data_IF_672685838955
#
_entry.id   IF_672685838955
#
_cell.length_a   1.000
_cell.length_b   1.000
_cell.length_c   1.000
_cell.angle_alpha   90.00
_cell.angle_beta   90.00
_cell.angle_gamma   90.00
#
_symmetry.space_group_name_H-M   'P 1'
#
loop_
_entity.id
_entity.type
_entity.pdbx_description
1 polymer ?
#
# COMPACT_ATOMS: atom_id res chain seq x y z
N UNK A 1 -13.97 -14.98 21.96
CA UNK A 1 -13.78 -14.42 23.07
C UNK A 1 -12.67 -12.99 22.83
N UNK A 2 -12.92 -12.76 21.29
CA UNK A 2 -11.48 -11.91 21.24
C UNK A 2 -12.03 -10.32 20.81
N UNK A 3 -12.97 -10.00 21.05
CA UNK A 3 -13.70 -8.49 20.80
C UNK A 3 -13.76 -7.31 21.85
N UNK A 4 -13.23 -7.98 22.44
CA UNK A 4 -13.62 -6.53 24.10
C UNK A 4 -11.74 -6.32 24.02
N UNK A 5 -10.85 -6.95 23.35
CA UNK A 5 -9.74 -6.68 23.40
C UNK A 5 -9.17 -5.63 22.28
N UNK A 6 -10.01 -5.47 21.32
CA UNK A 6 -9.79 -4.70 20.51
C UNK A 6 -10.42 -3.32 20.41
N UNK A 7 -11.32 -3.08 21.37
CA UNK A 7 -11.91 -1.97 21.79
C UNK A 7 -11.24 -0.92 23.11
N UNK A 8 -10.17 -1.38 23.39
CA UNK A 8 -9.26 -0.83 24.15
C UNK A 8 -8.72 1.03 23.74
N UNK A 9 -9.11 1.96 25.00
CA UNK A 9 -9.16 3.39 24.27
C UNK A 9 -7.51 3.48 24.01
N UNK A 10 -6.82 3.04 24.63
CA UNK A 10 -5.60 3.14 24.52
C UNK A 10 -4.87 2.82 23.58
N UNK A 11 -5.60 2.00 22.67
CA UNK A 11 -4.85 1.59 20.77
C UNK A 11 -6.11 2.55 19.85
N UNK A 12 -6.40 3.79 19.90
CA UNK A 12 -6.67 4.65 19.12
C UNK A 12 -6.28 5.60 19.03
N UNK A 13 -6.34 6.29 17.90
CA UNK A 13 -5.20 7.54 17.46
C UNK A 13 -5.34 8.42 18.21
N UNK A 14 -4.68 9.12 19.54
CA UNK A 14 -5.42 10.32 20.28
C UNK A 14 -3.97 11.41 19.88
N UNK A 15 -4.06 12.60 19.97
CA UNK A 15 -3.58 13.88 19.99
C UNK A 15 -2.25 13.78 20.20
N UNK A 16 -1.98 13.24 21.68
CA UNK A 16 -0.89 12.98 22.46
C UNK A 16 0.13 12.37 20.79
N UNK A 17 -0.52 10.73 21.10
CA UNK A 17 -0.07 9.90 19.90
C UNK A 17 0.77 10.31 18.45
N UNK A 18 -0.73 11.11 17.73
CA UNK A 18 -0.08 11.95 16.95
C UNK A 18 1.03 12.44 17.17
N UNK A 19 1.30 13.55 18.10
CA UNK A 19 2.64 14.65 18.50
C UNK A 19 3.65 13.48 18.61
N UNK A 20 3.93 12.50 19.16
CA UNK A 20 4.94 11.67 19.84
C UNK A 20 5.35 11.32 18.47
N UNK A 21 4.36 10.13 17.69
CA UNK A 21 4.49 9.47 16.45
C UNK A 21 5.39 10.15 15.61
N UNK A 22 4.57 11.73 15.03
CA UNK A 22 5.70 12.54 14.26
C UNK A 22 6.88 13.39 14.57
N UNK A 23 6.55 13.10 16.32
CA UNK A 23 8.11 13.58 16.86
C UNK A 23 9.35 12.75 16.50
N UNK A 24 8.73 11.24 16.28
CA UNK A 24 9.78 9.89 16.46
C UNK A 24 10.32 10.11 14.91
N UNK A 25 9.17 9.90 14.08
CA UNK A 25 9.18 9.91 12.58
C UNK A 25 10.49 11.25 12.47
N UNK A 26 10.35 12.61 13.01
CA UNK A 26 11.66 13.21 12.88
C UNK A 26 12.93 12.82 13.24
N UNK A 27 12.64 12.31 14.41
CA UNK A 27 14.01 12.02 14.86
C UNK A 27 14.80 10.94 14.27
N UNK A 28 13.77 10.11 13.63
CA UNK A 28 14.26 9.01 12.65
C UNK A 28 15.17 9.44 11.78
N UNK A 29 14.61 10.16 10.82
CA UNK A 29 15.05 10.55 9.54
C UNK A 29 15.74 11.69 9.61
N UNK A 30 16.00 12.46 11.14
CA UNK A 30 17.17 13.53 11.13
C UNK A 30 18.74 12.61 11.46
N UNK A 31 18.62 11.01 12.02
CA UNK A 31 19.45 10.55 11.98
C UNK A 31 20.67 9.86 11.00
N UNK A 32 18.82 9.40 9.72
CA UNK A 32 19.48 8.95 8.65
C UNK A 32 20.04 9.71 7.34
N UNK A 33 19.86 11.57 7.02
CA UNK A 33 20.53 11.62 6.12
C UNK A 33 20.72 13.44 6.51
N UNK A 34 21.84 14.42 6.15
CA UNK A 34 21.79 15.90 5.90
C UNK A 34 21.20 15.82 4.87
N UNK A 35 20.15 16.92 4.62
CA UNK A 35 19.30 17.54 3.39
C UNK A 35 18.53 16.57 2.14
N UNK A 36 17.68 16.58 2.83
CA UNK A 36 16.53 16.46 1.60
C UNK A 36 15.09 16.95 1.60
N UNK A 37 14.56 17.75 0.72
CA UNK A 37 13.40 18.69 0.42
C UNK A 37 12.39 17.89 0.87
N UNK A 38 12.12 16.01 0.21
CA UNK A 38 11.52 15.23 0.07
C UNK A 38 11.03 15.06 1.67
N UNK A 39 11.95 15.23 2.42
CA UNK A 39 11.59 14.39 3.90
C UNK A 39 10.55 15.32 4.29
N UNK A 40 10.80 16.07 4.39
CA UNK A 40 9.10 17.03 5.21
C UNK A 40 8.25 16.77 4.62
N UNK A 41 7.62 16.56 3.77
CA UNK A 41 6.69 16.69 2.79
C UNK A 41 6.11 15.31 3.06
N UNK A 42 6.93 14.10 3.16
CA UNK A 42 6.58 12.53 3.63
C UNK A 42 6.13 13.01 5.01
N UNK A 43 6.84 13.46 6.01
CA UNK A 43 5.97 13.53 7.55
C UNK A 43 5.27 14.32 7.60
N UNK A 44 4.98 15.79 6.42
CA UNK A 44 3.34 16.15 6.87
C UNK A 44 2.47 14.97 5.97
N UNK A 45 2.99 14.63 5.02
CA UNK A 45 1.93 13.60 4.90
C UNK A 45 1.19 12.11 6.16
N UNK A 46 2.34 11.98 6.56
CA UNK A 46 2.00 10.83 7.87
C UNK A 46 0.87 11.39 8.68
N UNK A 47 1.61 13.02 9.19
CA UNK A 47 1.02 13.28 9.72
C UNK A 47 -0.80 13.70 9.08
N UNK A 48 -0.72 14.47 8.22
CA UNK A 48 -2.16 14.46 7.86
C UNK A 48 -3.08 13.07 8.00
N UNK A 49 -2.54 12.51 7.47
CA UNK A 49 -3.13 10.86 7.72
C UNK A 49 -3.83 10.20 8.92
N UNK A 50 -2.41 10.48 9.86
CA UNK A 50 -2.70 10.25 11.30
C UNK A 50 -3.88 11.31 11.85
N UNK A 51 -4.13 12.84 11.86
CA UNK A 51 -5.06 13.46 11.94
C UNK A 51 -6.66 13.08 11.09
N UNK A 52 -6.49 12.98 10.12
CA UNK A 52 -7.36 12.64 9.36
C UNK A 52 -8.35 10.93 9.81
N UNK A 53 -7.25 10.49 10.59
CA UNK A 53 -7.86 8.82 11.24
C UNK A 53 -7.95 9.23 12.58
N UNK A 54 -8.00 10.08 13.66
CA UNK A 54 -8.39 10.59 15.07
C UNK A 54 -9.21 9.41 15.47
N UNK A 55 -9.12 9.41 16.19
CA UNK A 55 -10.24 8.23 17.23
C UNK A 55 -10.21 6.74 16.86
N UNK A 56 -10.14 6.64 15.61
CA UNK A 56 -9.72 4.96 14.65
C UNK A 56 -8.50 4.21 15.44
N UNK A 57 -8.79 3.02 15.67
CA UNK A 57 -8.08 2.48 16.07
C UNK A 57 -6.73 2.13 15.13
N UNK A 58 -5.44 1.23 15.89
CA UNK A 58 -3.99 1.12 15.28
C UNK A 58 -4.41 0.03 13.96
N UNK A 59 -5.45 -0.62 14.08
CA UNK A 59 -5.54 -1.64 13.00
C UNK A 59 -5.59 -1.00 11.97
N UNK A 60 -7.01 -0.07 12.08
CA UNK A 60 -7.83 0.27 10.84
C UNK A 60 -7.08 1.45 10.45
N UNK A 61 -6.35 2.24 11.21
CA UNK A 61 -5.45 3.13 10.47
C UNK A 61 -3.94 2.31 9.67
N UNK A 62 -3.65 0.97 10.25
CA UNK A 62 -2.42 0.55 9.64
C UNK A 62 -2.74 -0.50 8.15
N UNK A 63 -4.60 -1.27 8.21
CA UNK A 63 -5.29 -1.34 7.24
C UNK A 63 -5.02 0.04 5.69
N UNK A 64 -5.55 0.75 6.10
CA UNK A 64 -5.58 2.20 5.10
C UNK A 64 -4.15 2.99 5.08
N UNK A 65 -3.17 2.56 5.49
CA UNK A 65 -1.83 2.92 5.69
C UNK A 65 -1.36 1.51 4.25
N UNK A 66 -1.98 0.21 4.59
CA UNK A 66 -1.79 -0.79 3.31
C UNK A 66 -2.18 -0.32 1.85
N UNK A 67 -3.31 -0.01 1.98
CA UNK A 67 -3.85 0.37 0.65
C UNK A 67 -3.12 1.82 -0.22
N UNK A 68 -3.31 2.66 1.29
CA UNK A 68 -1.75 4.20 0.14
C UNK A 68 -0.76 3.85 0.29
N UNK A 69 0.17 2.52 0.58
CA UNK A 69 1.51 2.13 0.17
C UNK A 69 1.44 1.51 -0.86
N UNK A 70 -0.23 0.72 -1.51
CA UNK A 70 -0.06 0.04 -2.15
C UNK A 70 -0.66 1.05 -3.90
N UNK A 71 -1.65 1.70 -3.25
CA UNK A 71 -1.89 3.26 -4.31
C UNK A 71 -0.86 3.81 -4.93
N UNK A 72 0.41 3.61 -4.11
CA UNK A 72 1.51 4.75 -4.30
C UNK A 72 2.50 3.68 -4.78
N UNK A 73 2.60 2.81 -4.51
CA UNK A 73 3.78 1.75 -5.42
C UNK A 73 3.02 1.16 -6.99
N UNK A 74 1.52 0.85 -6.76
CA UNK A 74 0.75 1.00 -8.02
C UNK A 74 0.83 2.05 -9.12
N UNK A 75 1.18 3.18 -8.37
CA UNK A 75 1.59 5.03 -9.67
C UNK A 75 -0.23 5.36 -9.44
N UNK A 76 -0.95 4.75 -8.93
CA UNK A 76 -2.66 5.23 -8.72
C UNK A 76 -2.54 6.45 -8.22
N UNK A 77 -1.97 7.01 -6.85
CA UNK A 77 -1.37 8.33 -5.99
C UNK A 77 -1.03 9.48 -7.64
N UNK A 78 0.02 8.70 -8.29
CA UNK A 78 0.55 10.03 -9.12
C UNK A 78 -0.46 10.11 -10.02
N UNK A 79 -1.27 9.70 -10.71
CA UNK A 79 -2.57 9.75 -11.51
C UNK A 79 -3.44 10.73 -10.98
N UNK A 80 -3.91 10.18 -9.61
CA UNK A 80 -4.73 11.06 -9.28
C UNK A 80 -4.41 12.35 -8.79
N UNK A 81 -2.81 12.42 -8.51
CA UNK A 81 -2.48 13.75 -8.58
C UNK A 81 -2.42 14.87 -9.68
N UNK A 82 -1.74 13.90 -10.85
CA UNK A 82 -2.26 14.65 -12.08
C UNK A 82 -3.64 14.50 -12.40
N UNK A 83 -4.81 14.20 -12.36
CA UNK A 83 -6.18 14.30 -12.20
C UNK A 83 -6.28 15.99 -11.43
N UNK A 84 -5.72 16.42 -10.42
CA UNK A 84 -5.99 17.18 -9.47
C UNK A 84 -6.93 16.50 -8.31
N UNK A 85 -7.08 15.54 -7.92
CA UNK A 85 -7.56 14.85 -6.59
C UNK A 85 -6.62 15.83 -5.53
N UNK A 86 -7.12 16.05 -4.61
CA UNK A 86 -7.08 17.03 -3.13
C UNK A 86 -6.52 15.76 -2.15
N UNK A 87 -5.94 15.70 -1.42
CA UNK A 87 -5.33 14.80 -0.50
C UNK A 87 -6.55 14.69 0.17
N UNK A 88 -7.75 15.19 0.95
CA UNK A 88 -8.80 15.10 1.26
C UNK A 88 -9.66 14.14 0.94
N UNK A 89 -9.81 14.48 -0.84
CA UNK A 89 -11.30 13.66 -1.13
C UNK A 89 -9.87 12.70 -1.60
N UNK A 90 -9.20 12.01 -1.84
CA UNK A 90 -8.17 10.75 -1.87
C UNK A 90 -8.55 9.94 -0.23
N UNK A 91 -8.27 10.60 0.72
CA UNK A 91 -8.36 10.17 1.91
C UNK A 91 -9.96 10.00 2.36
N UNK A 92 -10.93 10.43 1.82
CA UNK A 92 -12.27 9.93 2.13
C UNK A 92 -12.79 9.02 1.64
N UNK A 93 -12.09 8.83 -0.01
CA UNK A 93 -12.68 7.68 -0.80
C UNK A 93 -12.13 6.52 -0.32
N UNK A 94 -10.73 6.64 0.04
CA UNK A 94 -10.33 5.22 0.86
C UNK A 94 -11.07 4.82 1.99
N UNK A 95 -10.51 6.10 3.32
CA UNK A 95 -11.10 5.60 4.86
C UNK A 95 -12.13 4.63 4.88
N UNK A 96 -13.29 4.24 3.62
CA UNK A 96 -13.81 3.22 4.37
C UNK A 96 -13.62 2.36 3.49
N UNK A 97 -12.94 2.08 2.35
CA UNK A 97 -12.64 0.89 1.46
C UNK A 97 -11.46 -0.01 2.31
N UNK A 98 -12.07 -1.19 2.83
CA UNK A 98 -11.10 -2.59 2.82
C UNK A 98 -10.08 -2.74 1.30
N UNK A 99 -9.19 -3.72 1.84
CA UNK A 99 -8.63 -4.04 0.93
C UNK A 99 -8.90 -5.59 0.48
N UNK A 100 -9.96 -5.33 -0.47
CA UNK A 100 -10.75 -6.25 -0.79
C UNK A 100 -10.64 -6.76 -2.35
N UNK A 101 -11.54 -8.08 -2.59
CA UNK A 101 -10.85 -8.69 -3.64
C UNK A 101 -11.00 -7.86 -5.20
N UNK A 102 -11.85 -6.99 -5.30
CA UNK A 102 -11.96 -6.16 -5.80
C UNK A 102 -10.91 -5.32 -6.49
N UNK A 103 -10.59 -4.62 -5.57
CA UNK A 103 -9.32 -3.33 -5.45
C UNK A 103 -7.61 -4.57 -5.62
N UNK A 104 -7.88 -5.59 -5.38
CA UNK A 104 -6.55 -6.70 -6.05
C UNK A 104 -6.72 -6.77 -7.09
N UNK A 105 -8.10 -7.19 -7.58
CA UNK A 105 -8.34 -7.76 -9.31
C UNK A 105 -7.94 -6.35 -9.46
N UNK A 106 -8.58 -5.31 -9.37
CA UNK A 106 -8.45 -4.01 -10.41
C UNK A 106 -6.73 -3.47 -10.33
N UNK A 107 -6.00 -3.79 -9.49
CA UNK A 107 -4.63 -3.19 -9.07
C UNK A 107 -3.60 -4.53 -9.78
N UNK A 108 -4.08 -6.14 -10.22
CA UNK A 108 -3.74 -6.68 -10.79
C UNK A 108 -3.75 -6.42 -12.41
N UNK A 109 -5.04 -5.76 -12.73
CA UNK A 109 -5.28 -5.89 -14.29
C UNK A 109 -4.14 -4.27 -14.76
N UNK A 110 -4.02 -3.19 -13.68
CA UNK A 110 -3.05 -2.22 -13.92
C UNK A 110 -1.56 -3.13 -14.11
N UNK A 111 -1.08 -4.36 -13.40
CA UNK A 111 -0.14 -4.85 -13.90
C UNK A 111 -0.47 -5.65 -14.69
N UNK A 112 -1.15 -6.22 -15.11
CA UNK A 112 -1.26 -6.75 -16.80
C UNK A 112 -1.02 -5.41 -17.76
N UNK A 113 -1.46 -4.72 -17.52
CA UNK A 113 -1.45 -3.37 -19.14
C UNK A 113 0.31 -3.19 -18.66
N UNK A 114 0.87 -2.67 -17.82
CA UNK A 114 1.97 -2.48 -17.67
C UNK A 114 3.26 -3.93 -18.20
N UNK A 115 2.65 -4.74 -18.22
CA UNK A 115 3.39 -5.74 -18.63
C UNK A 115 3.10 -5.94 -20.64
N UNK A 116 2.64 -5.49 -20.97
CA UNK A 116 2.08 -5.13 -22.18
C UNK A 116 3.24 -4.32 -22.87
N UNK A 117 3.55 -3.64 -21.89
CA UNK A 117 4.76 -2.39 -22.33
C UNK A 117 5.34 -2.73 -21.95
N UNK A 118 5.81 -3.50 -20.87
CA UNK A 118 6.94 -3.79 -20.42
C UNK A 118 7.43 -5.13 -19.92
N UNK A 119 7.32 -5.68 -21.05
CA UNK A 119 7.61 -7.32 -21.10
C UNK A 119 8.69 -7.62 -19.64
N UNK A 120 7.85 -8.62 -18.37
CA UNK A 120 8.54 -9.11 -17.62
C UNK A 120 8.65 -8.20 -16.47
N UNK A 121 7.90 -7.55 -16.11
CA UNK A 121 7.85 -6.57 -14.93
C UNK A 121 7.29 -7.21 -13.89
N UNK A 122 6.17 -8.03 -14.58
CA UNK A 122 5.23 -8.42 -13.48
C UNK A 122 6.43 -9.86 -12.26
N UNK A 123 7.03 -10.55 -13.05
CA UNK A 123 8.24 -11.22 -12.58
C UNK A 123 9.46 -10.65 -12.07
N UNK A 124 9.66 -9.42 -12.14
CA UNK A 124 10.76 -8.55 -11.62
C UNK A 124 10.17 -7.74 -10.35
N UNK A 125 8.51 -7.52 -10.46
CA UNK A 125 7.85 -7.56 -9.00
C UNK A 125 8.25 -8.60 -8.20
N UNK A 126 7.77 -9.57 -8.72
CA UNK A 126 7.04 -10.64 -7.77
C UNK A 126 8.59 -10.87 -7.13
N UNK A 127 9.33 -10.82 -7.78
CA UNK A 127 10.76 -11.08 -7.31
C UNK A 127 11.53 -10.12 -6.19
N UNK A 128 11.32 -8.67 -6.37
CA UNK A 128 11.04 -7.84 -5.68
C UNK A 128 10.54 -7.87 -4.20
N UNK A 129 9.16 -8.20 -4.36
CA UNK A 129 8.26 -8.44 -3.31
C UNK A 129 8.61 -9.50 -2.16
N UNK A 130 8.62 -10.74 -2.61
CA UNK A 130 9.55 -11.45 -2.37
C UNK A 130 10.46 -11.06 -1.22
N UNK A 131 11.44 -11.05 -1.91
CA UNK A 131 13.10 -10.58 -1.07
C UNK A 131 12.25 -9.30 -0.08
N UNK A 132 11.51 -8.67 -0.48
CA UNK A 132 10.83 -7.44 0.31
C UNK A 132 10.23 -8.08 2.27
N UNK A 133 9.34 -8.86 1.60
CA UNK A 133 9.04 -10.06 2.47
C UNK A 133 9.76 -10.62 3.25
N UNK A 134 10.69 -11.36 2.91
CA UNK A 134 11.26 -11.95 3.32
C UNK A 134 12.75 -11.19 4.37
N UNK A 135 13.44 -9.78 3.99
CA UNK A 135 13.71 -8.98 4.43
C UNK A 135 13.56 -8.28 5.82
N UNK A 136 11.75 -7.79 5.60
CA UNK A 136 10.88 -7.60 6.93
C UNK A 136 10.67 -8.82 7.63
N UNK A 137 10.28 -9.61 7.51
CA UNK A 137 10.12 -10.79 8.30
C UNK A 137 11.12 -10.90 8.93
N UNK A 138 12.49 -11.34 8.59
CA UNK A 138 13.60 -11.29 9.24
C UNK A 138 13.98 -10.28 10.20
N UNK A 139 13.78 -9.09 9.95
CA UNK A 139 13.77 -7.13 10.54
C UNK A 139 12.56 -7.55 11.66
N UNK A 140 11.51 -8.29 12.00
CA UNK A 140 10.58 -8.37 12.60
C UNK A 140 9.51 -7.19 12.05
N UNK A 141 9.71 -6.58 10.88
CA UNK A 141 9.07 -5.24 10.33
C UNK A 141 7.42 -5.76 10.02
N UNK A 142 6.72 -4.98 9.62
CA UNK A 142 5.04 -4.85 9.17
C UNK A 142 5.44 -5.66 8.08
N UNK A 143 4.16 -6.58 7.82
CA UNK A 143 3.89 -7.42 6.72
C UNK A 143 3.45 -7.35 5.81
N UNK A 144 2.26 -6.40 6.16
CA UNK A 144 1.05 -6.86 5.55
C UNK A 144 1.33 -6.14 3.83
N UNK A 145 2.05 -4.95 3.95
CA UNK A 145 2.24 -4.56 2.60
C UNK A 145 3.17 -5.44 1.58
N UNK A 146 4.13 -5.98 2.05
CA UNK A 146 4.85 -6.92 0.82
C UNK A 146 4.53 -8.22 0.18
N UNK A 147 3.17 -8.89 1.82
CA UNK A 147 2.60 -9.58 1.30
C UNK A 147 1.35 -9.60 0.21
N UNK A 148 0.62 -8.29 0.27
CA UNK A 148 -0.73 -7.90 -0.25
C UNK A 148 -0.16 -7.58 -2.05
N UNK A 149 0.96 -6.65 -2.21
CA UNK A 149 2.48 -6.68 -3.22
C UNK A 149 2.21 -8.04 -3.82
N UNK A 150 2.62 -9.23 -3.30
CA UNK A 150 2.84 -10.47 -3.81
C UNK A 150 1.55 -11.19 -4.61
N UNK A 151 0.47 -10.86 -3.48
CA UNK A 151 -1.10 -11.56 -3.70
C UNK A 151 -1.27 -10.75 -5.12
N UNK A 152 -1.06 -9.70 -5.60
CA UNK A 152 -1.78 -8.99 -6.65
C UNK A 152 -0.77 -9.16 -7.81
N UNK A 153 0.19 -9.30 -7.58
CA UNK A 153 1.49 -9.97 -8.39
C UNK A 153 1.16 -11.59 -9.50
N UNK A 154 1.14 -12.16 -8.35
CA UNK A 154 0.18 -13.23 -8.38
C UNK A 154 -0.65 -13.28 -9.36
N UNK A 155 -1.91 -12.97 -8.74
CA UNK A 155 -3.02 -12.76 -9.40
C UNK A 155 -3.04 -12.66 -10.83
N UNK A 156 -2.11 -11.45 -10.91
CA UNK A 156 -1.82 -10.74 -12.31
C UNK A 156 -0.54 -11.70 -13.50
N UNK A 157 -0.16 -12.48 -12.73
CA UNK A 157 0.79 -13.43 -13.45
C UNK A 157 -0.27 -15.00 -14.03
N UNK A 158 -1.08 -15.29 -13.01
CA UNK A 158 -1.89 -16.08 -13.41
C UNK A 158 -2.90 -16.05 -14.48
N UNK A 159 -3.42 -14.60 -14.20
CA UNK A 159 -4.52 -14.53 -15.27
C UNK A 159 -3.52 -14.21 -16.82
N UNK A 160 -2.81 -13.84 -16.94
CA UNK A 160 -1.38 -14.12 -18.02
C UNK A 160 -1.58 -15.50 -18.35
N UNK A 161 -1.07 -16.87 -17.52
CA UNK A 161 -1.22 -17.74 -17.79
C UNK A 161 -2.23 -19.17 -18.31
N UNK A 162 -3.70 -17.94 -17.49
CA UNK A 162 -4.65 -18.66 -17.94
C UNK A 162 -5.20 -18.00 -19.73
N UNK A 163 -4.67 -16.65 -19.85
CA UNK A 163 -5.21 -16.26 -21.17
C UNK A 163 -3.93 -16.92 -22.11
N UNK A 164 -2.95 -17.11 -21.81
CA UNK A 164 -2.17 -18.14 -22.51
C UNK A 164 -2.56 -19.41 -23.12
N UNK A 165 -3.09 -19.80 -22.38
CA UNK A 165 -3.60 -21.51 -22.80
C UNK A 165 -5.56 -20.93 -23.47
N UNK A 166 -6.14 -19.64 -23.37
CA UNK A 166 -7.07 -19.80 -24.12
C UNK A 166 -6.84 -19.14 -25.69
N UNK A 167 -5.54 -17.99 -26.05
CA UNK A 167 -4.91 -17.91 -27.69
C UNK A 167 -4.42 -19.25 -28.05
N UNK A 168 -3.89 -20.24 -27.50
CA UNK A 168 -3.51 -21.24 -28.20
C UNK A 168 -4.39 -22.06 -28.43
N UNK A 169 -5.45 -21.58 -28.63
CA UNK A 169 -7.25 -22.91 -28.72
C UNK A 169 -8.02 -22.43 -30.04
N UNK A 170 -7.49 -21.36 -30.63
CA UNK A 170 -8.28 -20.53 -32.15
C UNK A 170 -7.33 -20.96 -33.48
N UNK A 171 -5.85 -21.41 -33.34
CA UNK A 171 -5.27 -21.26 -34.59
C UNK A 171 -5.66 -22.74 -35.52
N UNK A 172 -6.67 -23.65 -34.91
CA UNK A 172 -6.99 -24.66 -35.48
C UNK A 172 -8.52 -24.77 -36.06
N UNK A 173 -9.04 -23.83 -36.69
CA UNK A 173 -10.46 -24.34 -37.90
C UNK A 173 -10.06 -23.44 -39.14
#
# INVERSE_FOLDING_TARGET
>A
MNSVFNEHPSRRISDEFILKAVQDARASFKTTLQGNEGTESGIEAFRFMLEANKGRTMLEFQELMTVFQLLHWNGSLKAMRERQCSRQEVVAHYSNRSLDDEMRAQMSLDWIAREHDSPGVIRRELLLAERELETSRMAGRELRFPKEKKDILMIAHNQLGGSNLNSASIDHL
#
